data_IF_249274693755
#
_entry.id   IF_249274693755
#
_cell.length_a   1.000
_cell.length_b   1.000
_cell.length_c   1.000
_cell.angle_alpha   90.00
_cell.angle_beta   90.00
_cell.angle_gamma   90.00
#
_symmetry.space_group_name_H-M   'P 1'
#
loop_
_entity.id
_entity.type
_entity.pdbx_description
1 polymer ?
#
# COMPACT_ATOMS: atom_id res chain seq x y z
N UNK A 1 21.03 9.73 -10.28
CA UNK A 1 20.40 9.89 -9.48
C UNK A 1 19.57 9.79 -8.36
N UNK A 2 19.27 8.61 -8.36
CA UNK A 2 18.92 7.53 -6.90
C UNK A 2 19.91 7.11 -6.02
N UNK A 3 21.06 6.71 -7.20
CA UNK A 3 22.05 6.00 -6.27
C UNK A 3 22.85 7.66 -5.10
N UNK A 4 22.53 8.58 -5.35
CA UNK A 4 22.86 10.13 -4.94
C UNK A 4 22.09 10.57 -3.71
N UNK A 5 20.75 10.23 -4.00
CA UNK A 5 19.56 9.85 -2.84
C UNK A 5 20.18 9.36 -1.88
N UNK A 6 19.78 7.79 -2.41
CA UNK A 6 20.41 6.95 -1.59
C UNK A 6 21.75 7.11 -0.39
N UNK A 7 22.56 7.44 -1.50
CA UNK A 7 24.00 7.43 -0.31
C UNK A 7 24.29 8.78 0.60
N UNK A 8 23.58 9.78 0.25
CA UNK A 8 23.17 11.10 0.73
C UNK A 8 22.21 11.64 1.69
N UNK A 9 21.31 10.60 1.41
CA UNK A 9 19.48 11.14 2.18
C UNK A 9 20.08 11.65 3.68
N UNK A 10 20.73 11.21 4.64
CA UNK A 10 20.86 11.75 6.06
C UNK A 10 21.33 13.31 5.63
N UNK A 11 22.21 13.49 5.41
CA UNK A 11 22.76 14.99 4.61
C UNK A 11 21.45 15.65 3.98
N UNK A 12 21.11 15.19 3.22
CA UNK A 12 19.53 15.66 2.28
C UNK A 12 18.51 16.28 3.55
N UNK A 13 18.14 15.24 3.92
CA UNK A 13 17.11 15.67 5.72
C UNK A 13 18.00 16.64 6.61
N UNK A 14 19.10 16.60 7.27
CA UNK A 14 19.58 17.66 8.25
C UNK A 14 19.46 18.73 6.76
N UNK A 15 19.38 18.76 5.78
CA UNK A 15 19.64 20.44 5.19
C UNK A 15 17.81 20.42 5.08
N UNK A 16 17.20 19.37 4.98
CA UNK A 16 15.20 20.12 4.62
C UNK A 16 14.76 20.48 6.23
N UNK A 17 15.49 20.45 7.32
CA UNK A 17 15.35 21.76 8.41
C UNK A 17 16.03 22.37 8.52
N UNK A 18 16.18 23.14 7.49
CA UNK A 18 16.76 24.45 7.32
C UNK A 18 15.94 25.06 6.23
N UNK A 19 15.39 25.84 6.43
CA UNK A 19 14.54 26.81 5.93
C UNK A 19 14.84 27.32 4.27
N UNK A 20 15.83 28.10 3.99
CA UNK A 20 16.71 28.05 2.74
C UNK A 20 16.69 26.64 2.22
N UNK A 21 16.99 25.24 2.50
CA UNK A 21 17.25 24.90 1.61
C UNK A 21 15.80 23.50 1.53
N UNK A 22 14.61 23.63 2.48
CA UNK A 22 13.89 22.94 2.41
C UNK A 22 13.06 22.30 1.36
N UNK A 23 12.29 22.94 0.48
CA UNK A 23 11.94 23.16 -0.36
C UNK A 23 12.42 22.60 -2.05
N UNK A 24 13.90 23.44 -2.09
CA UNK A 24 14.80 21.82 -3.13
C UNK A 24 14.80 20.60 -2.36
N UNK A 25 15.27 20.37 -1.17
CA UNK A 25 15.05 18.86 -0.84
C UNK A 25 13.68 18.27 -1.13
N UNK A 26 12.94 18.83 -0.79
CA UNK A 26 11.33 18.18 -0.87
C UNK A 26 11.14 17.99 -2.29
N UNK A 27 11.30 18.90 -2.98
CA UNK A 27 11.29 18.91 -4.70
C UNK A 27 12.76 17.63 -4.72
N UNK A 28 13.76 17.47 -4.92
CA UNK A 28 14.59 16.45 -5.03
C UNK A 28 13.82 15.05 -4.71
N UNK A 29 13.33 14.63 -3.59
CA UNK A 29 12.93 13.97 -3.21
C UNK A 29 11.89 13.39 -4.18
N UNK A 30 10.95 14.56 -4.26
CA UNK A 30 10.11 14.37 -5.18
C UNK A 30 9.72 13.75 -6.60
N UNK A 31 10.75 14.31 -7.30
CA UNK A 31 11.78 13.78 -8.21
C UNK A 31 11.65 11.79 -8.55
N UNK A 32 11.94 11.43 -7.24
CA UNK A 32 11.85 9.59 -6.95
C UNK A 32 10.36 9.28 -7.11
N UNK A 33 9.24 10.36 -6.94
CA UNK A 33 7.74 9.95 -7.50
C UNK A 33 7.71 9.73 -8.96
N UNK A 34 8.34 10.88 -9.81
CA UNK A 34 8.37 10.67 -11.26
C UNK A 34 8.98 9.74 -12.04
N UNK A 35 10.37 9.06 -11.10
CA UNK A 35 10.41 7.33 -11.71
C UNK A 35 9.42 6.83 -10.83
N UNK A 36 8.88 6.72 -9.89
CA UNK A 36 7.60 5.55 -9.41
C UNK A 36 6.43 5.83 -10.57
N UNK A 37 6.42 6.76 -10.85
CA UNK A 37 5.06 7.15 -11.58
C UNK A 37 5.48 6.99 -13.18
N UNK A 38 6.55 6.28 -13.74
CA UNK A 38 6.78 6.20 -14.85
C UNK A 38 5.20 5.24 -16.10
N UNK A 39 5.21 6.17 -16.68
CA UNK A 39 3.84 5.76 -17.26
C UNK A 39 4.21 4.41 -17.95
N UNK A 40 2.66 3.34 -17.83
CA UNK A 40 2.70 1.72 -18.60
C UNK A 40 2.96 0.92 -17.48
N UNK A 41 2.46 -0.39 -17.57
CA UNK A 41 2.80 -1.50 -16.42
C UNK A 41 4.31 -1.93 -16.64
N UNK A 42 4.84 -2.49 -15.09
CA UNK A 42 5.95 -3.06 -15.17
C UNK A 42 5.80 -4.73 -15.94
N UNK A 43 6.22 -5.46 -15.75
CA UNK A 43 8.09 -4.99 -16.54
C UNK A 43 7.76 -4.66 -18.27
N UNK A 44 6.18 -4.49 -18.72
CA UNK A 44 6.24 -4.99 -20.23
C UNK A 44 6.25 -3.57 -21.00
N UNK A 45 5.87 -1.96 -20.56
CA UNK A 45 6.16 -1.02 -20.58
C UNK A 45 7.09 -0.02 -20.22
N UNK A 46 7.44 -0.66 -18.99
CA UNK A 46 8.70 0.25 -18.17
C UNK A 46 9.53 -0.37 -17.33
N UNK A 47 10.59 0.28 -17.06
CA UNK A 47 11.34 -0.68 -15.70
C UNK A 47 12.10 0.34 -14.56
N UNK A 48 11.16 1.69 -14.88
CA UNK A 48 11.72 2.72 -14.44
C UNK A 48 11.53 2.72 -12.83
N UNK A 49 10.58 2.45 -12.61
CA UNK A 49 9.59 2.58 -11.45
C UNK A 49 9.77 1.68 -10.57
N UNK A 50 10.51 0.51 -10.75
CA UNK A 50 11.53 -0.25 -9.52
C UNK A 50 12.40 -0.10 -9.29
N UNK A 51 12.96 0.91 -9.60
CA UNK A 51 14.59 1.59 -9.37
C UNK A 51 14.68 2.68 -7.76
N UNK A 52 13.56 2.90 -7.70
CA UNK A 52 13.71 4.04 -6.02
C UNK A 52 13.48 2.80 -5.30
N UNK A 53 12.58 1.76 -5.26
CA UNK A 53 12.81 1.35 -3.81
C UNK A 53 13.70 1.02 -2.52
N UNK A 54 14.64 0.62 -2.91
CA UNK A 54 15.78 1.11 -2.25
C UNK A 54 16.35 2.87 -1.16
N UNK A 55 15.54 3.45 -2.05
CA UNK A 55 15.65 4.93 -1.63
C UNK A 55 14.67 4.78 -1.04
N UNK A 56 13.17 4.87 -1.32
CA UNK A 56 12.18 4.76 -0.14
C UNK A 56 12.79 4.45 1.38
N UNK A 57 13.21 3.11 1.56
CA UNK A 57 13.78 2.72 2.28
C UNK A 57 14.65 3.38 2.82
N UNK A 58 15.94 3.92 2.53
CA UNK A 58 16.62 4.90 3.27
C UNK A 58 16.27 5.62 3.67
N UNK A 59 15.37 6.51 3.05
CA UNK A 59 14.95 7.73 3.32
C UNK A 59 13.91 7.63 4.83
N UNK A 60 13.12 6.46 5.07
CA UNK A 60 12.50 6.11 5.88
C UNK A 60 13.20 5.60 6.89
N UNK A 61 14.17 4.77 6.83
CA UNK A 61 15.34 4.71 7.84
C UNK A 61 15.60 5.91 8.30
N UNK A 62 16.76 6.72 7.57
CA UNK A 62 17.40 7.80 8.39
C UNK A 62 16.03 8.90 8.91
N UNK A 63 15.06 9.41 8.37
CA UNK A 63 14.03 9.95 9.21
C UNK A 63 14.09 9.23 10.39
N UNK A 64 13.95 8.31 10.67
CA UNK A 64 13.62 7.29 12.25
C UNK A 64 14.88 7.74 13.05
N UNK A 65 16.36 7.78 12.49
CA UNK A 65 17.33 7.93 13.55
C UNK A 65 17.25 9.27 13.83
N UNK A 66 16.61 10.31 13.52
CA UNK A 66 16.56 11.84 14.02
C UNK A 66 15.43 11.66 15.15
N UNK A 67 15.69 12.38 16.24
CA UNK A 67 14.83 12.69 17.90
C UNK A 67 14.24 13.88 17.98
N UNK A 68 13.11 13.65 18.56
CA UNK A 68 12.17 15.03 18.62
C UNK A 68 11.41 15.69 18.07
N UNK A 69 11.80 17.30 17.84
CA UNK A 69 11.07 17.73 17.11
C UNK A 69 11.26 17.72 15.77
N UNK A 70 13.40 17.60 15.50
CA UNK A 70 13.52 17.36 13.95
C UNK A 70 12.69 16.44 13.10
N UNK A 71 12.87 14.96 13.81
CA UNK A 71 12.30 13.81 13.62
C UNK A 71 10.52 14.62 13.12
N UNK A 72 9.76 14.68 14.39
CA UNK A 72 8.33 15.36 13.74
C UNK A 72 8.59 16.63 12.58
N UNK A 73 8.99 16.85 12.70
CA UNK A 73 9.48 18.23 10.98
C UNK A 73 9.23 17.63 9.77
N UNK A 74 10.00 16.31 10.13
CA UNK A 74 10.93 15.67 8.94
C UNK A 74 9.61 14.69 8.20
N UNK A 75 9.01 14.52 9.73
CA UNK A 75 7.44 13.64 9.40
C UNK A 75 6.53 14.43 8.58
N UNK A 76 6.30 14.95 9.18
CA UNK A 76 5.32 16.41 8.80
C UNK A 76 5.77 16.93 7.14
N UNK A 77 7.31 17.17 7.22
CA UNK A 77 7.27 17.74 5.77
C UNK A 77 7.42 16.68 4.64
N UNK A 78 7.66 15.44 4.88
CA UNK A 78 7.57 14.36 3.86
C UNK A 78 6.22 13.62 3.64
N UNK A 79 5.24 13.82 4.58
CA UNK A 79 4.29 13.39 4.79
C UNK A 79 3.05 13.18 3.59
N UNK A 80 3.12 14.43 2.45
CA UNK A 80 2.84 14.52 1.31
C UNK A 80 3.53 13.84 0.09
N UNK A 81 4.66 13.62 0.01
CA UNK A 81 5.55 12.83 -0.62
C UNK A 81 4.92 11.34 -0.55
N UNK A 82 4.72 11.00 0.64
CA UNK A 82 4.82 9.53 0.89
C UNK A 82 3.04 9.57 0.83
N UNK A 83 2.21 10.45 0.51
CA UNK A 83 0.92 9.74 0.30
C UNK A 83 0.86 9.87 -0.98
N UNK A 84 1.79 10.97 -1.37
CA UNK A 84 1.42 10.32 -3.52
C UNK A 84 2.50 9.55 -4.14
N UNK A 85 3.53 8.62 -2.90
CA UNK A 85 3.58 7.28 -3.13
C UNK A 85 3.01 6.39 -3.24
N UNK A 86 1.87 6.61 -1.99
CA UNK A 86 1.13 5.43 -1.59
C UNK A 86 -0.02 5.21 -3.32
N UNK A 87 -0.11 6.90 -3.58
CA UNK A 87 -1.52 6.76 -4.59
C UNK A 87 -0.68 6.23 -5.82
N UNK A 88 0.24 6.62 -6.23
CA UNK A 88 0.79 5.83 -6.90
C UNK A 88 1.53 4.47 -6.94
N UNK A 89 1.56 3.95 -6.27
CA UNK A 89 1.52 2.25 -6.04
C UNK A 89 0.47 1.77 -5.91
N UNK A 90 -0.55 2.29 -5.79
CA UNK A 90 -1.56 1.09 -6.31
C UNK A 90 -1.88 1.10 -7.60
N UNK A 91 -1.77 2.10 -8.27
CA UNK A 91 -2.04 2.35 -9.54
C UNK A 91 -1.04 1.57 -10.50
N UNK A 92 0.50 1.55 -9.79
CA UNK A 92 1.42 0.61 -10.44
C UNK A 92 1.34 -0.56 -9.97
N UNK A 93 0.34 -1.37 -8.91
CA UNK A 93 0.06 -2.41 -8.57
C UNK A 93 -1.24 -2.94 -8.97
N UNK A 94 -1.76 -2.62 -10.34
CA UNK A 94 -2.98 -3.05 -10.54
C UNK A 94 -3.01 -4.13 -11.13
N UNK A 95 -3.44 -5.23 -11.20
CA UNK A 95 -3.05 -6.15 -11.90
C UNK A 95 -3.37 -6.33 -13.58
N UNK A 96 -2.70 -6.27 -14.25
CA UNK A 96 -2.75 -6.23 -15.70
C UNK A 96 -3.44 -7.18 -16.27
N UNK A 97 -4.42 -7.00 -17.49
CA UNK A 97 -5.46 -7.89 -18.29
C UNK A 97 -5.05 -9.56 -18.25
N UNK A 98 -5.78 -10.62 -17.82
CA UNK A 98 -5.99 -12.05 -18.37
C UNK A 98 -5.16 -12.18 -19.53
N UNK A 99 -3.86 -13.14 -19.08
CA UNK A 99 -3.39 -13.35 -20.46
C UNK A 99 -2.14 -12.15 -21.15
N UNK A 100 -2.15 -10.49 -20.40
CA UNK A 100 -1.31 -9.72 -21.13
C UNK A 100 0.38 -9.64 -20.73
N UNK A 101 0.44 -11.02 -19.74
CA UNK A 101 2.12 -11.27 -19.15
C UNK A 101 2.32 -12.75 -19.37
N UNK A 102 3.64 -12.95 -20.11
CA UNK A 102 3.88 -14.37 -20.13
C UNK A 102 4.73 -14.73 -18.90
N UNK A 103 4.70 -16.26 -18.58
CA UNK A 103 4.92 -16.95 -17.64
C UNK A 103 6.87 -15.57 -16.31
N UNK A 104 7.37 -15.57 -17.22
CA UNK A 104 7.99 -14.83 -16.68
C UNK A 104 8.36 -13.53 -16.21
N UNK A 105 7.49 -12.52 -16.78
CA UNK A 105 6.17 -11.10 -16.64
C UNK A 105 5.94 -11.37 -15.36
N UNK A 106 5.23 -12.33 -14.99
CA UNK A 106 3.86 -12.70 -14.10
C UNK A 106 4.64 -12.73 -13.14
N UNK A 107 5.71 -13.21 -12.99
CA UNK A 107 6.87 -13.64 -11.98
C UNK A 107 7.80 -12.41 -11.43
N UNK A 108 8.28 -11.94 -12.40
CA UNK A 108 8.71 -10.32 -12.15
C UNK A 108 7.96 -9.32 -11.21
N UNK A 109 6.56 -9.19 -12.20
CA UNK A 109 5.62 -8.85 -11.38
C UNK A 109 5.19 -8.38 -10.08
N UNK A 110 4.90 -10.06 -10.12
CA UNK A 110 4.62 -11.02 -8.43
C UNK A 110 5.96 -9.98 -7.64
N UNK A 111 7.02 -10.04 -7.99
CA UNK A 111 8.04 -9.36 -7.25
C UNK A 111 8.00 -8.26 -7.43
N UNK A 112 8.29 -7.39 -8.31
CA UNK A 112 7.67 -5.72 -8.26
C UNK A 112 6.26 -5.62 -7.37
N UNK A 113 5.59 -6.62 -7.18
CA UNK A 113 4.06 -6.02 -5.92
C UNK A 113 4.74 -6.53 -4.41
N UNK A 114 5.38 -7.14 -4.84
CA UNK A 114 5.94 -7.42 -3.02
C UNK A 114 7.02 -6.40 -2.61
N UNK A 115 8.00 -5.84 -3.80
CA UNK A 115 8.64 -5.11 -3.34
C UNK A 115 8.08 -3.51 -3.12
N UNK A 116 6.49 -3.40 -3.70
CA UNK A 116 5.61 -2.09 -3.30
C UNK A 116 5.04 -2.25 -2.00
N UNK A 117 4.71 -3.69 -1.49
CA UNK A 117 4.16 -3.89 -0.37
C UNK A 117 5.13 -3.72 0.80
N UNK A 118 6.43 -4.22 0.43
CA UNK A 118 7.59 -3.87 1.09
C UNK A 118 7.41 -2.28 1.51
N UNK A 119 7.60 -1.38 0.85
CA UNK A 119 7.27 0.04 0.75
C UNK A 119 6.39 0.61 1.59
N UNK A 120 4.94 -0.05 1.47
CA UNK A 120 3.75 0.43 2.26
C UNK A 120 3.95 0.47 3.69
N UNK A 121 4.76 -0.51 4.00
CA UNK A 121 5.54 -0.65 4.67
C UNK A 121 6.28 0.64 5.98
N UNK A 122 7.47 0.72 4.74
CA UNK A 122 8.02 1.76 5.33
C UNK A 122 7.16 3.26 5.11
N UNK A 123 6.03 3.50 4.40
CA UNK A 123 5.25 4.70 4.22
C UNK A 123 4.54 4.49 5.90
N UNK A 124 3.59 3.51 5.85
CA UNK A 124 3.40 2.97 7.40
C UNK A 124 3.86 4.08 8.34
N UNK A 125 5.66 3.75 8.62
CA UNK A 125 6.15 4.34 9.70
C UNK A 125 6.04 6.07 9.89
N UNK A 126 5.88 6.67 8.34
CA UNK A 126 6.25 7.67 8.15
C UNK A 126 4.31 8.82 8.20
N UNK A 127 3.31 7.91 7.83
CA UNK A 127 2.16 8.02 7.72
C UNK A 127 1.25 7.93 8.99
N UNK A 128 1.59 6.97 9.52
CA UNK A 128 0.75 6.24 10.79
C UNK A 128 -0.82 6.30 10.21
N UNK A 129 -1.86 6.81 10.97
CA UNK A 129 -3.01 6.97 11.16
C UNK A 129 -3.40 7.40 9.30
N UNK A 130 -2.49 8.41 8.96
CA UNK A 130 -3.20 9.29 8.11
C UNK A 130 -2.36 8.31 6.46
N UNK A 131 -1.82 7.02 6.83
CA UNK A 131 -1.86 6.20 5.64
C UNK A 131 -3.15 5.27 5.35
N UNK A 132 -3.82 5.34 6.93
CA UNK A 132 -5.15 4.05 6.89
C UNK A 132 -5.92 5.19 6.51
N UNK A 133 -5.81 6.13 7.18
CA UNK A 133 -7.00 7.33 6.64
C UNK A 133 -7.09 7.27 5.35
N UNK A 134 -6.13 7.29 3.94
CA UNK A 134 -6.19 7.20 2.70
C UNK A 134 -6.10 5.99 2.45
N UNK A 135 -5.95 5.10 2.62
CA UNK A 135 -6.33 4.04 1.87
C UNK A 135 -8.28 3.89 2.00
N UNK A 136 -8.59 3.93 3.13
CA UNK A 136 -10.12 4.15 3.95
C UNK A 136 -10.94 5.31 2.29
N UNK A 137 -10.08 6.24 2.04
CA UNK A 137 -10.59 7.29 0.78
C UNK A 137 -10.48 6.45 -0.87
N UNK A 138 -9.24 5.46 -0.89
CA UNK A 138 -9.20 4.71 -1.86
C UNK A 138 -10.46 3.42 -2.05
N UNK A 139 -10.73 3.05 -0.74
CA UNK A 139 -11.45 2.02 -0.76
C UNK A 139 -12.86 2.41 -1.07
N UNK A 140 -13.28 3.52 -0.54
CA UNK A 140 -14.90 4.02 -0.51
C UNK A 140 -15.13 4.44 -2.20
N UNK A 141 -14.11 4.99 -2.46
CA UNK A 141 -14.02 5.32 -3.76
C UNK A 141 -13.93 4.55 -4.84
N UNK A 142 -12.93 3.09 -5.03
CA UNK A 142 -13.53 2.22 -5.45
C UNK A 142 -14.59 1.09 -5.40
N UNK A 143 -15.29 1.14 -4.10
CA UNK A 143 -16.48 0.28 -3.77
C UNK A 143 -17.55 0.92 -4.82
N UNK A 144 -17.30 2.37 -4.68
CA UNK A 144 -18.19 2.99 -5.50
C UNK A 144 -18.17 3.08 -7.38
N UNK A 145 -17.10 2.68 -7.97
CA UNK A 145 -16.44 2.35 -8.73
C UNK A 145 -17.11 0.98 -9.32
N UNK A 146 -16.61 0.11 -8.42
CA UNK A 146 -17.16 -1.48 -8.52
C UNK A 146 -19.16 -1.54 -8.43
N UNK A 147 -19.55 -0.06 -8.14
CA UNK A 147 -21.05 -0.22 -7.96
C UNK A 147 -21.89 0.23 -9.18
N UNK A 148 -20.98 0.80 -10.01
CA UNK A 148 -21.43 1.70 -11.23
C UNK A 148 -20.76 0.32 -12.38
N UNK A 149 -19.74 0.37 -11.97
CA UNK A 149 -18.83 -0.86 -12.91
C UNK A 149 -18.22 -2.03 -12.60
N UNK A 150 -18.81 -3.15 -12.62
CA UNK A 150 -18.49 -4.28 -12.06
C UNK A 150 -16.98 -5.12 -12.61
N UNK A 151 -16.94 -4.33 -13.83
CA UNK A 151 -15.76 -4.50 -14.41
C UNK A 151 -14.92 -3.79 -13.89
N UNK A 152 -14.32 -2.76 -13.09
CA UNK A 152 -13.53 -2.43 -12.45
C UNK A 152 -13.00 -2.36 -11.19
N UNK A 153 -12.78 -3.85 -10.97
CA UNK A 153 -12.51 -4.24 -10.06
C UNK A 153 -10.95 -4.59 -9.55
N UNK A 154 -10.29 -4.48 -10.26
CA UNK A 154 -9.14 -4.60 -10.34
C UNK A 154 -8.03 -3.15 -9.15
N UNK A 155 -8.79 -1.86 -9.13
CA UNK A 155 -8.66 -0.84 -8.31
C UNK A 155 -8.92 -1.46 -7.00
N UNK A 156 -10.06 -2.23 -6.86
CA UNK A 156 -10.49 -2.44 -5.57
C UNK A 156 -9.50 -3.39 -5.03
N UNK A 157 -9.15 -4.48 -5.77
CA UNK A 157 -7.87 -4.96 -5.60
C UNK A 157 -6.85 -4.90 -5.34
N UNK A 158 -6.01 -3.83 -5.70
CA UNK A 158 -5.06 -3.00 -5.25
C UNK A 158 -4.94 -2.42 -4.02
N UNK A 159 -5.75 -1.96 -3.98
CA UNK A 159 -6.50 -1.18 -2.26
C UNK A 159 -5.93 -2.27 -1.16
N UNK A 160 -6.93 -3.26 -1.93
CA UNK A 160 -7.35 -4.10 -0.65
C UNK A 160 -5.39 -4.92 -0.39
N UNK A 161 -5.23 -5.12 -1.32
CA UNK A 161 -3.24 -5.60 -1.51
C UNK A 161 -2.61 -4.47 -0.32
N UNK A 162 -2.89 -3.21 -0.67
CA UNK A 162 -2.11 -2.41 0.53
C UNK A 162 -2.70 -2.29 1.53
N UNK A 163 -4.07 -2.92 1.69
CA UNK A 163 -4.40 -2.88 3.25
C UNK A 163 -3.58 -4.05 4.03
N UNK A 164 -3.83 -4.95 3.28
CA UNK A 164 -2.68 -6.56 3.57
C UNK A 164 -1.45 -6.09 3.57
N UNK A 165 -0.79 -5.39 3.14
CA UNK A 165 0.51 -4.95 3.39
C UNK A 165 0.97 -4.44 4.54
N UNK A 166 0.29 -3.29 5.28
CA UNK A 166 0.63 -2.63 6.59
C UNK A 166 -0.20 -3.26 7.78
N UNK A 167 -0.92 -4.93 7.38
CA UNK A 167 -1.56 -5.05 8.38
C UNK A 167 -0.15 -5.30 10.05
N UNK A 168 0.45 -6.36 9.48
CA UNK A 168 1.74 -6.32 10.31
C UNK A 168 2.05 -5.21 11.08
N UNK A 169 2.02 -3.84 10.40
CA UNK A 169 2.40 -3.28 11.33
C UNK A 169 1.56 -1.88 11.89
N UNK A 170 0.43 -2.07 11.64
CA UNK A 170 -0.76 -1.74 12.77
C UNK A 170 -0.86 -2.14 13.86
N UNK A 171 -1.12 -1.27 15.07
CA UNK A 171 -1.30 -1.73 16.21
C UNK A 171 -2.10 -2.88 16.28
N UNK A 172 -2.15 -3.85 17.58
CA UNK A 172 -3.14 -5.04 17.51
C UNK A 172 -4.16 -3.23 18.23
N UNK A 173 -4.05 -2.72 18.61
CA UNK A 173 -4.62 -2.13 19.53
C UNK A 173 -5.46 -0.58 18.87
N UNK A 174 -5.79 -0.62 18.04
CA UNK A 174 -5.83 0.07 16.82
C UNK A 174 -7.76 -0.17 17.21
N UNK A 175 -8.29 1.04 17.41
CA UNK A 175 -9.56 1.01 18.06
C UNK A 175 -10.37 2.15 17.00
N UNK A 176 -9.89 2.72 15.69
CA UNK A 176 -10.47 3.40 15.10
C UNK A 176 -10.33 3.10 13.56
N UNK A 177 -9.37 2.98 12.70
CA UNK A 177 -8.89 2.96 11.12
C UNK A 177 -9.64 1.12 11.02
N UNK A 178 -8.89 0.60 11.82
CA UNK A 178 -8.82 -0.98 11.41
C UNK A 178 -10.25 -2.07 11.43
N UNK A 179 -11.34 -1.60 12.87
CA UNK A 179 -12.76 -1.49 12.89
C UNK A 179 -13.46 -1.00 11.54
N UNK A 180 -13.49 0.25 11.37
CA UNK A 180 -13.66 1.07 10.05
C UNK A 180 -13.62 -0.11 8.86
N UNK A 181 -12.51 -0.02 8.42
CA UNK A 181 -12.11 -1.05 7.05
C UNK A 181 -13.03 -2.57 7.96
N UNK A 182 -12.72 -3.39 8.43
CA UNK A 182 -13.42 -4.80 8.50
C UNK A 182 -14.80 -4.31 8.76
N UNK A 183 -15.68 -3.55 9.17
CA UNK A 183 -16.71 -3.03 9.34
C UNK A 183 -17.82 -2.86 7.76
N UNK A 184 -16.68 -2.79 6.85
CA UNK A 184 -16.90 -2.25 5.45
C UNK A 184 -17.08 -3.33 4.33
N UNK A 185 -16.55 -4.57 4.87
CA UNK A 185 -16.14 -5.59 4.41
C UNK A 185 -17.58 -6.34 3.46
N UNK A 186 -18.89 -6.43 4.41
CA UNK A 186 -19.81 -6.39 4.17
C UNK A 186 -20.71 -5.70 3.30
N UNK A 187 -20.05 -4.77 2.80
CA UNK A 187 -20.64 -3.74 1.86
C UNK A 187 -19.95 -3.33 0.46
N UNK A 188 -18.92 -4.50 0.47
CA UNK A 188 -17.96 -4.49 -0.82
C UNK A 188 -18.44 -5.58 -2.11
N UNK A 189 -18.81 -5.59 -2.97
CA UNK A 189 -19.49 -6.05 -3.76
C UNK A 189 -18.62 -7.04 -4.80
N UNK A 190 -18.27 -8.09 -3.91
CA UNK A 190 -17.28 -9.21 -4.44
C UNK A 190 -17.83 -9.97 -5.36
N UNK A 191 -18.73 -9.98 -5.73
CA UNK A 191 -19.92 -11.24 -6.62
C UNK A 191 -18.85 -12.55 -6.95
N UNK A 192 -19.19 -12.83 -8.08
CA UNK A 192 -18.33 -14.27 -8.41
C UNK A 192 -16.68 -14.03 -8.43
N UNK A 193 -15.87 -12.74 -8.24
CA UNK A 193 -14.67 -12.78 -8.61
C UNK A 193 -13.56 -13.16 -7.81
N UNK A 194 -13.35 -14.48 -8.10
CA UNK A 194 -12.12 -15.12 -7.47
C UNK A 194 -11.36 -14.17 -6.88
N UNK A 195 -10.53 -13.27 -7.61
CA UNK A 195 -9.38 -12.40 -7.58
C UNK A 195 -9.48 -11.69 -6.76
N UNK A 196 -10.51 -11.61 -6.43
CA UNK A 196 -11.15 -10.24 -5.49
C UNK A 196 -11.37 -11.13 -4.13
N UNK A 197 -11.93 -11.75 -3.72
CA UNK A 197 -12.38 -12.83 -2.89
C UNK A 197 -10.90 -13.20 -2.40
N UNK A 198 -10.31 -13.54 -3.46
CA UNK A 198 -8.91 -14.06 -2.68
C UNK A 198 -8.22 -13.48 -1.57
N UNK A 199 -8.23 -11.71 -2.11
CA UNK A 199 -7.19 -10.87 -2.15
C UNK A 199 -7.99 -10.47 -0.73
N UNK A 200 -9.26 -10.63 -0.13
CA UNK A 200 -9.80 -10.03 0.71
C UNK A 200 -9.36 -11.04 1.74
N UNK A 201 -9.70 -12.47 1.33
CA UNK A 201 -9.65 -13.23 2.22
C UNK A 201 -8.20 -12.77 3.12
N UNK A 202 -6.99 -13.28 2.05
CA UNK A 202 -5.67 -12.72 2.34
C UNK A 202 -5.70 -11.68 3.11
N UNK A 203 -5.94 -10.28 3.09
CA UNK A 203 -5.78 -9.35 4.01
C UNK A 203 -6.33 -9.60 5.03
N UNK A 204 -7.98 -10.37 4.76
CA UNK A 204 -8.50 -10.63 6.37
C UNK A 204 -7.50 -11.05 7.29
N UNK A 205 -6.94 -12.43 6.87
CA UNK A 205 -5.94 -13.30 7.60
C UNK A 205 -4.93 -12.69 8.14
N UNK A 206 -4.23 -11.83 7.18
CA UNK A 206 -3.33 -10.82 7.65
C UNK A 206 -3.65 -10.05 9.11
N UNK A 207 -4.88 -9.36 9.14
CA UNK A 207 -5.49 -8.99 10.40
C UNK A 207 -5.88 -9.91 11.65
N UNK A 208 -5.48 -11.20 11.03
CA UNK A 208 -6.40 -11.73 12.26
C UNK A 208 -5.30 -12.24 13.84
N UNK A 209 -4.26 -11.55 14.19
CA UNK A 209 -4.31 -11.16 15.38
C UNK A 209 -4.93 -10.00 15.76
N UNK A 210 -5.17 -8.92 15.20
CA UNK A 210 -6.03 -7.84 15.24
C UNK A 210 -7.79 -8.53 15.65
N UNK A 211 -8.02 -9.03 14.75
CA UNK A 211 -9.60 -9.98 15.15
C UNK A 211 -9.70 -10.94 16.55
N UNK A 212 -8.95 -11.74 16.82
CA UNK A 212 -8.62 -12.19 17.60
C UNK A 212 -8.73 -11.59 19.03
N UNK A 213 -8.06 -10.55 18.84
CA UNK A 213 -8.45 -9.42 20.39
C UNK A 213 -9.64 -8.27 20.20
N UNK A 214 -10.23 -8.29 18.91
CA UNK A 214 -11.67 -7.76 18.62
C UNK A 214 -12.75 -8.62 17.91
N UNK A 215 -12.70 -9.50 18.84
CA UNK A 215 -13.96 -10.69 18.43
C UNK A 215 -15.39 -9.93 18.21
N UNK A 216 -15.83 -9.01 18.30
CA UNK A 216 -16.93 -8.39 18.24
C UNK A 216 -17.00 -8.08 16.78
N UNK A 217 -16.08 -8.29 16.38
CA UNK A 217 -15.69 -7.56 14.71
C UNK A 217 -16.29 -8.85 13.68
N UNK A 218 -16.01 -9.93 14.41
CA UNK A 218 -15.79 -11.14 13.94
C UNK A 218 -17.07 -11.74 13.00
N UNK A 219 -18.53 -11.16 12.89
CA UNK A 219 -19.70 -11.48 12.46
C UNK A 219 -19.93 -10.18 11.19
N UNK A 220 -18.52 -9.51 10.89
CA UNK A 220 -18.61 -8.95 9.72
C UNK A 220 -17.56 -9.57 8.29
N UNK A 221 -16.98 -10.39 8.81
CA UNK A 221 -15.68 -10.99 7.97
C UNK A 221 -16.07 -12.89 7.80
N UNK A 222 -16.83 -13.30 8.64
CA UNK A 222 -17.21 -14.93 8.61
C UNK A 222 -18.28 -15.48 7.41
N UNK A 223 -18.96 -14.48 6.75
CA UNK A 223 -19.14 -15.09 5.72
C UNK A 223 -18.77 -14.84 4.64
N UNK A 224 -17.69 -14.03 4.40
CA UNK A 224 -17.00 -13.95 3.45
C UNK A 224 -15.91 -15.22 3.65
N UNK A 225 -15.71 -15.69 4.64
CA UNK A 225 -14.73 -16.23 4.88
C UNK A 225 -14.72 -17.74 4.64
N UNK A 226 -16.38 -17.85 4.98
CA UNK A 226 -17.14 -19.58 4.62
C UNK A 226 -17.64 -19.99 3.07
N UNK A 227 -17.98 -18.57 2.70
CA UNK A 227 -17.73 -18.17 0.52
C UNK A 227 -16.69 -18.94 0.44
N UNK A 228 -15.54 -18.98 0.74
CA UNK A 228 -14.02 -18.42 0.74
C UNK A 228 -13.92 -20.50 0.43
N UNK A 229 -14.13 -21.13 1.76
CA UNK A 229 -13.93 -22.11 1.98
C UNK A 229 -14.46 -23.09 1.06
N UNK A 230 -16.16 -22.56 0.79
CA UNK A 230 -16.58 -23.56 -0.08
C UNK A 230 -16.60 -23.73 -1.55
N UNK A 231 -15.47 -22.51 -2.14
CA UNK A 231 -14.86 -22.63 -3.23
C UNK A 231 -13.91 -23.18 -3.01
N UNK A 232 -13.46 -24.23 -3.94
CA UNK A 232 -11.80 -25.04 -3.88
C UNK A 232 -11.26 -24.61 -4.19
N UNK A 233 -11.47 -23.48 -5.07
CA UNK A 233 -9.74 -22.40 -5.97
C UNK A 233 -9.24 -21.44 -4.84
N UNK A 234 -10.40 -21.51 -3.53
CA UNK A 234 -9.83 -20.12 -2.92
C UNK A 234 -9.87 -20.96 -1.25
N UNK A 235 -9.69 -22.43 -1.28
CA UNK A 235 -9.23 -23.36 0.14
C UNK A 235 -7.51 -22.04 1.07
N UNK A 236 -6.72 -21.91 -0.03
CA UNK A 236 -5.56 -21.90 0.58
C UNK A 236 -5.38 -20.32 0.95
N UNK A 237 -6.31 -19.48 0.31
CA UNK A 237 -6.43 -18.01 1.12
C UNK A 237 -7.55 -18.27 2.21
N UNK A 238 -8.88 -18.74 2.56
CA UNK A 238 -9.71 -19.06 3.29
C UNK A 238 -9.08 -19.95 4.51
N UNK A 239 -7.80 -20.67 4.49
CA UNK A 239 -7.46 -21.83 5.74
C UNK A 239 -6.41 -20.57 6.64
#
# INVERSE_FOLDING_TARGET
FTSVVECHSRLLLQCALQAEHQATVVQVVALLLQCAATPGQYPTDETTSNIPFAVWFTIQDDIMTFEGEQQAELLTLFQPVYLKLVDTFIQKSLLPPDNALTSEEKEMFRCYRQDICDTYMYAYYVLRGDMLSHLEVHLKDAVVKMQNDPSDWRYLEAVLHAYSSVAETVAETDNFYVPRFIQSIPQIPFSDNIQLISVALTTLGAYADWLNYHQDHMHHVIPLMVEGLVNASLVGAAS
#
